data_IF_484305772480
#
_entry.id   IF_484305772480
#
_cell.length_a   1.000
_cell.length_b   1.000
_cell.length_c   1.000
_cell.angle_alpha   90.00
_cell.angle_beta   90.00
_cell.angle_gamma   90.00
#
_symmetry.space_group_name_H-M   'P 1'
#
loop_
_entity.id
_entity.type
_entity.pdbx_description
1 polymer ?
#
# COMPACT_ATOMS: atom_id res chain seq x y z
N UNK A 1 -11.07 3.13 -21.90
CA UNK A 1 -11.78 4.15 -21.09
C UNK A 1 -11.44 5.44 -20.68
N UNK A 2 -12.11 6.34 -21.46
CA UNK A 2 -10.95 8.35 -21.17
C UNK A 2 -10.87 8.46 -20.25
N UNK A 3 -9.62 9.03 -20.17
CA UNK A 3 -9.31 9.48 -18.92
C UNK A 3 -9.42 11.04 -18.85
N UNK A 4 -10.32 11.63 -19.56
CA UNK A 4 -10.21 13.22 -19.74
C UNK A 4 -11.16 13.55 -18.63
N UNK A 5 -11.46 13.30 -17.46
CA UNK A 5 -12.00 14.19 -15.60
C UNK A 5 -11.32 14.04 -15.00
N UNK A 6 -10.09 13.75 -14.99
CA UNK A 6 -9.41 14.40 -14.08
C UNK A 6 -8.38 15.62 -14.14
N UNK A 7 -8.72 16.75 -13.43
CA UNK A 7 -8.28 18.15 -13.39
C UNK A 7 -7.74 17.98 -12.13
N UNK A 8 -6.25 18.02 -12.31
CA UNK A 8 -5.08 18.64 -11.47
C UNK A 8 -3.92 17.80 -11.60
N UNK A 9 -3.62 16.63 -12.66
CA UNK A 9 -2.55 15.96 -13.29
C UNK A 9 -2.10 16.35 -14.84
N UNK A 10 -1.25 17.65 -14.59
CA UNK A 10 -0.46 18.16 -15.78
C UNK A 10 -0.55 17.05 -16.37
N UNK A 11 -0.85 17.13 -17.95
CA UNK A 11 -0.44 15.92 -18.96
C UNK A 11 0.98 15.74 -19.18
N UNK A 12 1.70 16.66 -18.75
CA UNK A 12 3.03 16.62 -19.42
C UNK A 12 3.33 15.31 -18.51
N UNK A 13 3.33 15.25 -17.57
CA UNK A 13 4.50 14.61 -15.97
C UNK A 13 4.01 13.28 -15.87
N UNK A 14 2.44 12.44 -16.06
CA UNK A 14 2.49 11.45 -15.75
C UNK A 14 1.68 10.57 -16.67
N UNK A 15 2.49 9.59 -16.89
CA UNK A 15 1.68 8.48 -17.87
C UNK A 15 0.39 7.94 -17.35
N UNK A 16 0.31 7.52 -16.13
CA UNK A 16 -1.20 6.89 -15.84
C UNK A 16 -1.14 7.02 -14.24
N UNK A 17 -2.23 6.84 -13.85
CA UNK A 17 -2.55 6.71 -12.13
C UNK A 17 -3.48 5.03 -12.10
N UNK A 18 -2.94 4.36 -11.14
CA UNK A 18 -3.66 3.23 -10.69
C UNK A 18 -3.36 2.82 -9.13
N UNK A 19 -3.79 1.67 -9.09
CA UNK A 19 -3.49 0.72 -7.76
C UNK A 19 -3.56 2.20 -6.80
N UNK A 20 -4.97 2.51 -6.37
CA UNK A 20 -5.10 3.41 -4.99
C UNK A 20 -5.88 3.29 -4.40
N UNK A 21 -4.99 3.41 -2.87
CA UNK A 21 -6.15 3.63 -1.66
C UNK A 21 -6.95 4.78 -1.19
N UNK A 22 -8.42 4.53 -1.28
CA UNK A 22 -9.20 6.05 -0.36
C UNK A 22 -10.00 5.25 0.34
N UNK A 23 -10.48 6.88 1.26
CA UNK A 23 -11.43 6.39 2.69
C UNK A 23 -12.32 8.02 2.61
N UNK A 24 -13.32 7.65 3.22
CA UNK A 24 -13.74 8.56 3.76
C UNK A 24 -12.74 9.62 4.72
N UNK A 25 -12.70 11.08 4.60
CA UNK A 25 -12.40 11.98 5.91
C UNK A 25 -13.00 13.21 5.49
N UNK A 26 -13.85 13.59 6.84
CA UNK A 26 -15.06 14.42 7.01
C UNK A 26 -15.98 14.10 6.26
N UNK A 27 -16.34 15.62 5.42
CA UNK A 27 -17.65 14.86 4.39
C UNK A 27 -17.19 15.07 2.71
N UNK A 28 -15.90 14.42 2.56
CA UNK A 28 -15.54 14.28 1.35
C UNK A 28 -14.50 12.55 1.71
N UNK A 29 -14.26 12.27 0.35
CA UNK A 29 -12.83 11.11 0.35
C UNK A 29 -11.88 11.70 -0.08
N UNK A 30 -10.73 10.96 0.93
CA UNK A 30 -9.21 10.97 0.44
C UNK A 30 -8.48 9.75 -0.23
N UNK A 31 -7.29 10.74 -0.71
CA UNK A 31 -7.12 8.81 -1.48
C UNK A 31 -5.35 9.12 -1.59
N UNK A 32 -4.36 8.24 -1.65
CA UNK A 32 -3.40 8.07 -2.00
C UNK A 32 -3.16 7.27 -3.56
N UNK A 33 -2.46 7.62 -4.40
CA UNK A 33 -2.78 7.05 -5.81
C UNK A 33 -1.20 6.79 -6.43
N UNK A 34 -0.85 5.71 -7.09
CA UNK A 34 0.40 5.45 -7.79
C UNK A 34 0.28 6.44 -8.68
N UNK A 35 1.01 7.49 -9.04
CA UNK A 35 1.03 8.33 -10.33
C UNK A 35 2.65 7.74 -11.06
N UNK A 36 2.57 7.21 -12.35
CA UNK A 36 3.94 6.97 -12.99
C UNK A 36 3.86 8.66 -13.72
N UNK A 37 5.40 8.70 -13.36
CA UNK A 37 6.39 9.84 -14.25
C UNK A 37 6.57 9.46 -15.55
N UNK A 38 7.22 9.80 -16.47
CA UNK A 38 6.88 10.07 -18.09
C UNK A 38 8.27 9.31 -18.32
N UNK A 39 9.06 9.36 -16.56
CA UNK A 39 10.57 8.19 -16.88
C UNK A 39 10.32 6.83 -16.25
N UNK A 40 9.08 6.24 -15.75
CA UNK A 40 8.58 4.98 -15.58
C UNK A 40 8.57 5.00 -14.00
N UNK A 41 8.97 6.36 -13.02
CA UNK A 41 9.63 6.12 -11.72
C UNK A 41 8.33 6.39 -11.03
N UNK A 42 7.10 5.05 -10.22
CA UNK A 42 6.34 5.54 -9.61
C UNK A 42 6.31 6.40 -8.46
N UNK A 43 5.55 7.34 -8.33
CA UNK A 43 5.35 8.12 -6.85
C UNK A 43 4.07 7.83 -6.34
N UNK A 44 3.58 8.28 -5.23
CA UNK A 44 2.34 8.18 -4.31
C UNK A 44 1.80 10.10 -4.20
N UNK A 45 1.09 10.02 -5.31
CA UNK A 45 -0.44 11.51 -5.10
C UNK A 45 -1.05 11.34 -4.27
N UNK A 46 -1.55 12.57 -3.59
CA UNK A 46 -2.90 12.88 -2.87
C UNK A 46 -3.83 13.32 -3.76
N UNK A 47 -5.61 12.78 -3.47
CA UNK A 47 -6.09 13.40 -4.17
C UNK A 47 -7.45 13.10 -2.94
N UNK A 48 -8.42 14.39 -3.54
CA UNK A 48 -9.28 14.29 -2.67
C UNK A 48 -10.50 14.60 -3.98
N UNK A 49 -11.86 13.72 -3.10
CA UNK A 49 -13.30 13.88 -3.89
C UNK A 49 -14.14 14.08 -3.09
N UNK A 50 -15.18 14.96 -3.99
CA UNK A 50 -16.82 15.05 -2.50
C UNK A 50 -17.73 13.48 -3.08
N UNK A 51 -17.76 12.60 -3.97
CA UNK A 51 -18.03 11.69 -4.91
C UNK A 51 -17.79 10.74 -4.89
N UNK A 52 -16.45 9.98 -4.57
CA UNK A 52 -15.14 9.41 -4.57
C UNK A 52 -15.26 8.77 -6.36
N UNK A 53 -15.73 9.72 -7.15
CA UNK A 53 -15.84 9.42 -8.79
C UNK A 53 -14.98 10.44 -9.31
N UNK A 54 -14.94 11.84 -9.02
CA UNK A 54 -14.13 13.04 -9.47
C UNK A 54 -12.80 13.53 -8.41
N UNK A 55 -11.92 13.28 -9.05
CA UNK A 55 -10.95 13.43 -8.12
C UNK A 55 -9.94 14.64 -8.59
N UNK A 56 -9.58 15.66 -7.46
CA UNK A 56 -8.67 16.63 -7.63
C UNK A 56 -7.14 15.98 -7.15
N UNK A 57 -6.19 15.53 -7.93
CA UNK A 57 -4.97 15.21 -7.59
C UNK A 57 -4.16 16.72 -6.97
N UNK A 58 -3.16 16.30 -6.03
CA UNK A 58 -2.12 17.12 -5.75
C UNK A 58 -1.19 17.26 -6.91
N UNK A 59 -0.42 18.35 -7.54
CA UNK A 59 0.62 18.36 -8.42
C UNK A 59 1.47 17.79 -8.42
N UNK A 60 2.09 17.89 -7.32
CA UNK A 60 3.16 17.47 -6.81
C UNK A 60 2.87 16.25 -5.43
N UNK A 61 3.94 15.59 -5.91
CA UNK A 61 3.91 14.24 -5.01
C UNK A 61 4.06 13.82 -3.93
N UNK A 62 3.52 13.27 -3.15
CA UNK A 62 3.62 13.99 -1.47
C UNK A 62 5.50 13.56 -1.19
N UNK A 63 5.47 14.32 -0.43
CA UNK A 63 6.89 14.64 0.43
C UNK A 63 6.69 14.44 1.69
N UNK A 64 7.54 13.01 2.23
CA UNK A 64 8.32 12.22 3.16
C UNK A 64 8.99 12.70 3.99
N UNK A 65 9.01 13.10 6.06
CA UNK A 65 10.03 13.99 6.22
C UNK A 65 10.16 12.26 7.17
N UNK A 66 11.28 12.83 7.99
CA UNK A 66 11.45 11.89 8.99
C UNK A 66 11.18 12.38 10.25
N UNK A 67 11.61 12.18 11.53
CA UNK A 67 10.96 12.65 12.74
C UNK A 67 11.36 13.43 13.09
N UNK A 68 12.82 13.78 12.66
CA UNK A 68 13.30 15.56 12.40
C UNK A 68 12.77 16.27 11.69
N UNK A 69 11.60 15.79 10.98
CA UNK A 69 11.34 16.80 9.99
C UNK A 69 12.52 17.05 8.77
N UNK A 70 12.99 16.15 8.82
CA UNK A 70 14.21 16.37 7.33
C UNK A 70 13.56 15.55 6.10
N UNK A 71 13.90 16.26 5.04
CA UNK A 71 13.13 15.32 3.81
C UNK A 71 13.15 13.66 3.84
N UNK A 72 12.49 13.35 3.34
CA UNK A 72 12.88 11.86 3.15
C UNK A 72 11.81 11.61 1.80
N UNK A 73 12.98 11.01 0.34
CA UNK A 73 12.09 10.61 -0.65
C UNK A 73 12.70 8.84 -1.11
N UNK A 74 11.87 7.79 -1.22
CA UNK A 74 11.89 6.81 -1.47
C UNK A 74 12.65 6.83 -3.12
N UNK A 75 13.53 6.18 -3.88
CA UNK A 75 13.92 5.73 -5.20
C UNK A 75 12.68 5.55 -5.83
N UNK A 76 11.83 5.21 -5.54
CA UNK A 76 10.03 4.73 -5.85
C UNK A 76 9.04 4.44 -4.83
N UNK A 77 7.78 4.64 -5.10
CA UNK A 77 7.04 4.55 -3.91
C UNK A 77 5.93 4.49 -5.33
N UNK A 78 5.01 2.61 -4.69
CA UNK A 78 3.92 2.19 -5.55
C UNK A 78 3.14 1.27 -4.44
N UNK A 79 2.27 1.50 -5.10
CA UNK A 79 1.06 0.32 -4.82
C UNK A 79 0.59 0.66 -3.29
N UNK A 80 0.32 2.15 -2.96
CA UNK A 80 0.13 2.32 -1.55
C UNK A 80 -1.25 2.15 -1.14
N UNK A 81 -1.32 1.51 0.01
CA UNK A 81 -2.74 1.35 1.08
C UNK A 81 -2.59 2.62 2.09
N UNK A 82 -4.09 2.76 2.33
CA UNK A 82 -4.44 3.74 3.47
C UNK A 82 -5.27 3.32 4.31
N UNK A 83 -4.92 3.45 5.49
CA UNK A 83 -6.17 2.69 6.66
C UNK A 83 -5.72 3.95 7.77
N UNK A 84 -6.38 4.03 8.70
CA UNK A 84 -6.80 4.79 9.71
C UNK A 84 -6.58 3.98 11.12
N UNK A 85 -5.72 3.71 11.97
CA UNK A 85 -5.73 3.04 13.40
C UNK A 85 -5.49 4.27 14.24
N UNK A 86 -6.78 4.33 15.44
CA UNK A 86 -7.18 5.49 16.55
C UNK A 86 -7.24 6.64 15.41
N UNK A 87 -6.43 7.81 16.02
CA UNK A 87 -6.29 9.01 15.58
C UNK A 87 -5.34 9.53 14.59
N UNK A 88 -4.51 8.12 13.68
CA UNK A 88 -3.42 8.66 13.13
C UNK A 88 -3.74 7.61 11.45
N UNK A 89 -3.49 8.12 10.56
CA UNK A 89 -3.50 7.51 9.11
C UNK A 89 -2.15 7.51 9.12
N UNK A 90 -2.39 5.95 8.38
CA UNK A 90 -1.32 5.07 7.82
C UNK A 90 -1.37 5.33 6.17
N UNK A 91 0.14 5.70 6.04
CA UNK A 91 0.05 5.24 4.55
C UNK A 91 1.62 4.01 4.27
N UNK A 92 0.90 3.02 3.80
CA UNK A 92 2.02 1.90 3.15
C UNK A 92 2.16 1.70 1.89
N UNK A 93 3.39 1.31 1.45
CA UNK A 93 3.76 1.19 0.09
C UNK A 93 4.91 0.31 -0.27
N UNK A 94 4.96 -0.27 -1.56
CA UNK A 94 6.02 -1.12 -1.75
C UNK A 94 6.85 -0.10 -2.37
N UNK A 95 8.34 -0.34 -2.27
CA UNK A 95 9.74 0.67 -2.19
C UNK A 95 10.78 -0.08 -2.68
N UNK A 96 11.63 0.33 -2.84
CA UNK A 96 13.21 -0.19 -2.72
C UNK A 96 13.84 0.17 -1.76
N UNK A 97 14.24 -0.68 -1.11
CA UNK A 97 15.87 -0.62 -0.10
C UNK A 97 16.59 -2.08 0.27
N UNK A 98 17.53 -2.02 -0.54
CA UNK A 98 17.81 -3.36 -1.10
C UNK A 98 17.90 -4.40 -1.69
N UNK A 99 16.57 -4.31 -2.08
CA UNK A 99 15.57 -5.30 -2.79
C UNK A 99 13.97 -4.54 -2.27
N UNK A 100 13.34 -5.33 -2.76
CA UNK A 100 11.90 -5.30 -2.60
C UNK A 100 11.47 -5.13 -1.24
N UNK A 101 11.25 -3.96 -0.72
CA UNK A 101 10.66 -3.80 0.45
C UNK A 101 9.30 -3.27 1.10
N UNK A 102 8.42 -2.38 2.19
CA UNK A 102 7.61 -2.09 2.47
C UNK A 102 8.04 -0.57 3.14
N UNK A 103 7.61 0.63 2.54
CA UNK A 103 7.74 1.76 3.09
C UNK A 103 6.50 1.95 3.82
N UNK A 104 6.42 2.83 4.63
CA UNK A 104 5.12 3.22 5.74
C UNK A 104 5.70 4.84 6.34
N UNK A 105 4.50 5.55 6.01
CA UNK A 105 4.45 6.60 6.81
C UNK A 105 3.02 7.17 7.73
N UNK A 106 3.08 8.05 8.79
CA UNK A 106 1.97 8.63 9.41
C UNK A 106 1.56 9.82 8.77
N UNK A 107 0.51 9.79 9.52
CA UNK A 107 -0.09 11.47 9.10
C UNK A 107 -1.19 11.69 10.03
N UNK A 108 -1.91 13.06 10.50
CA UNK A 108 -3.20 13.13 11.24
C UNK A 108 -3.73 14.14 10.14
N UNK A 109 -3.60 14.60 8.95
CA UNK A 109 -3.73 15.81 8.72
C UNK A 109 -3.58 16.02 7.12
N UNK A 110 -2.99 14.89 6.61
CA UNK A 110 -2.76 14.44 5.02
C UNK A 110 -2.25 15.75 4.81
N UNK A 111 -1.29 16.60 5.66
CA UNK A 111 -0.60 18.17 5.04
C UNK A 111 0.97 17.68 5.42
N UNK A 112 1.27 17.09 6.62
CA UNK A 112 2.54 16.31 7.03
C UNK A 112 2.26 15.07 6.96
N UNK A 113 3.75 14.27 6.39
CA UNK A 113 3.55 12.71 6.28
C UNK A 113 4.86 11.85 6.81
N UNK A 114 4.63 11.79 7.77
CA UNK A 114 6.20 11.37 8.95
C UNK A 114 6.74 9.62 8.21
N UNK A 115 7.79 9.63 8.14
CA UNK A 115 8.29 8.16 8.01
C UNK A 115 7.99 7.56 9.05
N UNK A 116 7.58 6.09 8.84
CA UNK A 116 7.63 4.88 10.13
C UNK A 116 8.89 4.12 9.16
N UNK A 117 9.83 3.77 10.20
CA UNK A 117 10.68 3.14 9.82
C UNK A 117 9.86 1.39 9.24
N UNK A 118 10.80 1.11 8.01
CA UNK A 118 10.14 -0.49 7.52
C UNK A 118 10.25 -1.56 8.05
N UNK A 119 8.88 -1.76 8.72
CA UNK A 119 8.55 -2.86 9.08
C UNK A 119 9.53 -4.40 8.50
N UNK A 120 9.78 -4.50 7.82
CA UNK A 120 10.23 -5.88 7.71
C UNK A 120 11.82 -5.66 6.53
N UNK A 121 12.80 -6.82 6.75
CA UNK A 121 13.36 -7.07 5.71
C UNK A 121 13.23 -6.93 4.14
N UNK A 122 13.98 -6.74 3.23
CA UNK A 122 13.51 -6.98 2.42
C UNK A 122 13.93 -8.91 2.21
N UNK A 123 13.03 -9.61 1.49
CA UNK A 123 12.04 -9.04 0.36
C UNK A 123 11.04 -9.53 1.29
N UNK A 124 9.86 -8.09 1.11
CA UNK A 124 8.61 -8.33 1.39
C UNK A 124 7.68 -7.27 0.71
N UNK A 125 6.91 -7.64 0.55
CA UNK A 125 5.69 -6.76 -0.09
C UNK A 125 3.98 -6.68 0.07
N UNK A 126 3.35 -5.93 -0.34
CA UNK A 126 2.15 -5.89 -0.23
C UNK A 126 1.11 -6.38 1.26
N UNK A 127 2.06 -5.29 1.90
CA UNK A 127 1.57 -5.20 3.26
C UNK A 127 0.28 -4.50 3.68
N UNK A 128 -0.84 -4.95 4.70
CA UNK A 128 -1.70 -4.47 4.90
C UNK A 128 -2.25 -4.38 6.63
N UNK A 129 -2.10 -3.36 6.91
CA UNK A 129 -2.40 -2.92 8.31
C UNK A 129 -3.84 -3.15 8.90
N UNK A 130 -3.83 -3.26 9.92
CA UNK A 130 -5.76 -3.67 10.42
C UNK A 130 -5.89 -2.52 11.09
N UNK A 131 -7.10 -1.84 10.94
CA UNK A 131 -7.42 -0.88 11.33
C UNK A 131 -7.87 -0.22 12.89
N UNK A 132 -7.29 -1.26 13.56
CA UNK A 132 -7.18 -1.48 14.55
C UNK A 132 -6.46 -2.36 15.31
N UNK A 133 -6.04 -1.81 16.73
CA UNK A 133 -5.21 -3.30 17.10
C UNK A 133 -6.03 -4.53 17.56
N UNK A 134 -5.37 -5.47 17.32
CA UNK A 134 -6.21 -6.73 17.94
C UNK A 134 -5.04 -7.22 19.33
N UNK A 135 -5.78 -7.77 20.44
CA UNK A 135 -5.04 -8.13 22.00
C UNK A 135 -3.81 -6.81 22.15
N UNK A 136 -4.06 -5.47 21.85
CA UNK A 136 -3.48 -4.40 22.06
C UNK A 136 -2.12 -4.72 21.52
N UNK A 137 -1.55 -5.53 20.18
CA UNK A 137 -0.78 -4.70 19.41
C UNK A 137 -1.41 -4.46 17.59
N UNK A 138 -0.57 -3.86 17.05
CA UNK A 138 -0.91 -3.70 15.49
C UNK A 138 -0.39 -4.77 15.26
N UNK A 139 -1.70 -4.86 14.26
CA UNK A 139 -1.34 -5.99 13.45
C UNK A 139 -1.33 -5.80 12.01
N UNK A 140 -0.52 -6.70 11.04
CA UNK A 140 -0.08 -6.77 9.63
C UNK A 140 -0.38 -7.94 9.11
N UNK A 141 -0.96 -8.00 7.62
CA UNK A 141 -0.46 -9.07 6.63
C UNK A 141 0.63 -8.70 5.97
N UNK A 142 1.11 -9.20 5.11
CA UNK A 142 2.47 -9.34 4.33
C UNK A 142 2.51 -10.34 3.73
N UNK A 143 3.43 -10.49 2.23
CA UNK A 143 3.67 -11.31 1.59
C UNK A 143 5.24 -11.11 1.34
N UNK A 144 6.10 -12.01 2.19
CA UNK A 144 7.15 -12.10 1.90
C UNK A 144 7.46 -12.99 0.65
N UNK A 145 8.58 -12.41 -0.64
CA UNK A 145 8.71 -12.57 -1.09
C UNK A 145 10.51 -12.64 -1.52
N UNK A 146 10.55 -13.65 -2.39
CA UNK A 146 11.99 -14.44 -3.14
C UNK A 146 11.76 -14.08 -4.46
N UNK A 147 13.34 -13.68 -4.96
CA UNK A 147 13.45 -13.45 -6.56
C UNK A 147 14.24 -14.89 -6.60
N UNK A 148 14.92 -15.53 -5.91
CA UNK A 148 15.59 -17.18 -6.01
C UNK A 148 14.67 -17.95 -6.11
N UNK A 149 15.40 -19.35 -5.38
CA UNK A 149 14.87 -20.48 -5.51
C UNK A 149 13.89 -20.90 -4.67
N UNK A 150 13.70 -20.59 -4.07
CA UNK A 150 12.07 -20.76 -3.04
C UNK A 150 11.24 -19.50 -2.99
N UNK A 151 10.45 -19.63 -4.21
CA UNK A 151 9.28 -18.72 -4.49
C UNK A 151 8.07 -18.52 -3.45
N UNK A 152 8.05 -17.49 -2.53
CA UNK A 152 6.98 -17.83 -1.87
C UNK A 152 6.04 -16.92 -2.32
N UNK A 153 4.72 -16.55 -1.71
CA UNK A 153 3.82 -15.93 -2.46
C UNK A 153 2.30 -16.36 -1.54
N UNK A 154 2.87 -16.49 -0.26
CA UNK A 154 1.32 -16.78 0.35
C UNK A 154 1.80 -15.20 1.82
N UNK A 155 0.60 -15.35 2.11
CA UNK A 155 -0.05 -14.13 3.13
C UNK A 155 0.54 -14.50 4.62
N UNK A 156 1.48 -13.90 5.42
CA UNK A 156 1.87 -13.88 6.55
C UNK A 156 1.08 -12.64 7.57
N UNK A 157 1.35 -13.10 8.73
CA UNK A 157 0.69 -11.72 9.98
C UNK A 157 1.52 -11.59 10.78
N UNK A 158 1.61 -10.72 11.00
CA UNK A 158 2.98 -9.89 11.99
C UNK A 158 2.49 -8.91 12.89
N UNK A 159 3.02 -9.00 14.12
CA UNK A 159 2.50 -8.53 15.67
C UNK A 159 3.25 -7.15 15.98
N UNK A 160 2.91 -6.13 16.29
CA UNK A 160 3.76 -4.73 17.09
C UNK A 160 3.13 -4.44 18.09
N UNK A 161 3.90 -3.92 19.15
CA UNK A 161 3.48 -3.22 20.13
C UNK A 161 3.15 -1.87 19.72
N UNK A 162 4.37 -1.08 18.84
CA UNK A 162 4.49 0.09 18.42
C UNK A 162 4.70 0.50 17.19
N UNK A 163 4.57 -0.14 16.48
CA UNK A 163 4.80 -0.06 14.96
C UNK A 163 6.56 -0.31 14.14
N UNK A 164 7.34 -0.07 15.28
CA UNK A 164 8.49 -0.17 15.19
C UNK A 164 9.68 -1.56 15.03
N UNK A 165 9.03 -2.36 16.16
CA UNK A 165 9.55 -3.78 16.49
C UNK A 165 8.12 -4.62 15.93
N UNK A 166 8.69 -5.59 14.83
CA UNK A 166 7.53 -6.61 14.06
C UNK A 166 8.05 -7.95 14.52
N UNK A 167 6.94 -8.85 14.98
CA UNK A 167 6.94 -10.17 14.93
C UNK A 167 6.27 -11.02 15.33
N UNK A 168 6.08 -12.09 15.76
CA UNK A 168 5.48 -13.34 15.99
C UNK A 168 4.92 -13.76 14.71
N UNK A 169 5.29 -13.56 13.93
CA UNK A 169 5.23 -13.93 12.33
C UNK A 169 4.40 -15.10 11.88
N UNK A 170 3.28 -15.36 11.14
CA UNK A 170 2.47 -16.69 11.50
C UNK A 170 1.63 -16.81 9.91
N UNK A 171 2.32 -18.01 9.07
CA UNK A 171 1.05 -18.32 8.21
C UNK A 171 -0.33 -17.91 7.89
N UNK A 172 -0.57 -17.58 7.48
CA UNK A 172 -2.17 -17.04 7.03
C UNK A 172 -2.31 -18.00 5.87
N UNK A 173 -2.37 -17.59 4.97
CA UNK A 173 -2.93 -17.93 3.83
C UNK A 173 -2.11 -18.33 2.66
N UNK A 174 -2.18 -19.82 2.17
CA UNK A 174 -1.54 -20.09 1.11
C UNK A 174 -1.93 -19.51 -0.36
N UNK A 175 -1.19 -19.41 -1.46
CA UNK A 175 -1.48 -19.76 -2.60
C UNK A 175 -2.35 -20.52 -3.18
N UNK A 176 -3.02 -21.15 -4.15
CA UNK A 176 -3.74 -22.29 -4.15
C UNK A 176 -3.12 -22.95 -6.05
N UNK A 177 -3.42 -23.63 -6.38
CA UNK A 177 -2.64 -24.26 -7.63
C UNK A 177 -4.02 -23.65 -8.85
N UNK A 178 -5.27 -22.74 -8.14
CA UNK A 178 -6.34 -22.24 -9.13
C UNK A 178 -5.39 -21.19 -10.13
N UNK A 179 -6.18 -21.05 -11.33
CA UNK A 179 -5.80 -20.70 -12.29
C UNK A 179 -4.90 -18.89 -12.13
N UNK A 180 -5.60 -18.13 -11.31
CA UNK A 180 -5.95 -16.87 -11.25
C UNK A 180 -4.60 -16.48 -10.19
N UNK A 181 -4.63 -17.41 -9.36
CA UNK A 181 -3.36 -17.70 -7.84
C UNK A 181 -2.37 -18.47 -7.61
N UNK A 182 -2.16 -18.58 -8.87
CA UNK A 182 -1.30 -19.72 -8.77
C UNK A 182 0.94 -19.97 -8.38
N UNK A 183 0.84 -18.48 -8.91
CA UNK A 183 2.36 -17.93 -8.35
C UNK A 183 2.61 -17.26 -6.90
N UNK A 184 1.53 -16.57 -6.51
CA UNK A 184 1.25 -15.63 -5.36
C UNK A 184 0.16 -15.07 -5.32
N UNK A 185 -0.13 -14.73 -3.70
CA UNK A 185 -1.29 -13.63 -3.55
C UNK A 185 -0.95 -12.60 -2.81
N UNK A 186 -1.63 -11.37 -2.59
CA UNK A 186 -1.32 -9.98 -1.86
C UNK A 186 -2.65 -9.86 -1.43
N UNK A 187 -1.98 -8.49 -0.15
CA UNK A 187 -3.44 -7.79 0.80
C UNK A 187 -3.82 -6.74 -0.05
N UNK A 188 -4.69 -6.63 -0.86
CA UNK A 188 -5.73 -5.66 -1.47
C UNK A 188 -5.89 -4.37 -0.45
N UNK A 189 -7.08 -3.65 0.59
CA UNK A 189 -7.30 -3.06 1.24
C UNK A 189 -7.05 -3.23 2.11
N UNK A 190 -7.36 -2.46 3.61
CA UNK A 190 -7.06 -2.79 5.13
C UNK A 190 -8.06 -4.13 5.26
N UNK A 191 -8.05 -4.37 5.78
CA UNK A 191 -9.33 -5.75 6.66
C UNK A 191 -10.40 -5.19 7.21
N UNK A 192 -11.50 -5.01 6.83
CA UNK A 192 -12.89 -5.18 7.15
C UNK A 192 -12.93 -5.70 8.16
N UNK A 193 -13.57 -4.86 9.21
CA UNK A 193 -14.49 -5.95 10.67
C UNK A 193 -15.67 -6.24 10.64
N UNK A 194 -16.13 -7.47 10.81
CA UNK A 194 -17.50 -8.15 10.51
C UNK A 194 -17.70 -8.37 11.45
N UNK A 195 -19.19 -8.71 12.21
CA UNK A 195 -19.13 -9.54 13.15
C UNK A 195 -18.97 -11.10 12.88
N UNK A 196 -18.35 -11.29 11.93
CA UNK A 196 -18.03 -12.81 11.78
C UNK A 196 -16.24 -13.04 11.79
N UNK A 197 -15.86 -12.43 11.62
CA UNK A 197 -14.69 -12.29 12.20
C UNK A 197 -13.90 -11.09 10.79
N UNK A 198 -13.24 -11.06 10.21
CA UNK A 198 -12.10 -10.41 9.17
C UNK A 198 -12.08 -10.09 7.54
N UNK A 199 -13.16 -9.59 6.99
CA UNK A 199 -13.23 -10.08 5.14
C UNK A 199 -11.67 -9.15 4.81
N UNK A 200 -11.10 -9.57 4.12
CA UNK A 200 -9.89 -9.64 3.15
C UNK A 200 -9.94 -9.62 2.08
N UNK A 201 -9.90 -8.21 1.25
CA UNK A 201 -10.12 -8.18 -0.31
C UNK A 201 -8.18 -9.17 -0.64
N UNK A 202 -8.05 -9.43 -1.39
CA UNK A 202 -6.94 -9.95 -2.18
C UNK A 202 -6.84 -10.06 -3.49
N UNK A 203 -5.66 -9.97 -3.94
CA UNK A 203 -5.10 -10.62 -5.22
C UNK A 203 -4.44 -11.56 -5.28
N UNK A 204 -5.12 -12.41 -6.38
CA UNK A 204 -4.10 -13.66 -6.80
C UNK A 204 -2.95 -13.00 -8.11
N UNK A 205 -2.56 -13.98 -8.63
CA UNK A 205 -0.72 -13.63 -9.58
C UNK A 205 -1.11 -14.72 -10.36
N UNK A 206 -1.03 -14.88 -11.29
CA UNK A 206 -0.70 -16.11 -12.27
C UNK A 206 -0.06 -15.77 -13.34
N UNK A 207 1.32 -17.03 -13.90
CA UNK A 207 2.25 -16.93 -14.67
C UNK A 207 1.60 -16.96 -16.27
N UNK A 208 1.57 -16.57 -17.10
CA UNK A 208 1.26 -16.99 -18.36
C UNK A 208 2.70 -16.96 -19.49
N UNK A 209 2.48 -17.34 -20.72
CA UNK A 209 3.96 -17.17 -21.94
C UNK A 209 4.01 -15.24 -21.85
N UNK A 210 3.13 -14.51 -22.04
CA UNK A 210 3.31 -13.20 -21.86
C UNK A 210 3.74 -12.49 -20.89
N UNK A 211 3.71 -13.19 -19.30
CA UNK A 211 4.08 -12.26 -18.03
C UNK A 211 3.59 -12.75 -16.97
N UNK A 212 2.83 -11.98 -16.43
CA UNK A 212 2.21 -12.16 -15.30
C UNK A 212 0.66 -11.51 -15.52
N UNK A 213 -0.45 -12.12 -14.90
CA UNK A 213 -2.07 -11.96 -14.74
C UNK A 213 -2.27 -11.55 -13.33
N UNK A 214 -2.69 -10.59 -13.19
CA UNK A 214 -2.99 -10.28 -12.16
C UNK A 214 -4.96 -10.53 -12.04
N UNK A 215 -5.57 -11.09 -11.12
CA UNK A 215 -6.93 -10.96 -10.70
C UNK A 215 -7.55 -10.66 -9.47
#
# INVERSE_FOLDING_TARGET
RDSSTSRGLGDVYKRQIFNSAVMPYGDEFIGVFRGEQTNGIPYIYLGRSKDAIHWNFDENKIQFVDEEGKPFMPVYAYDPRLVKVEDTYYIIWCQDFYGAAIGMAKTKDFETFVRVENPFLPFNRNAVLFPRKINGNFVMLSRPSDSGHTPFGDIFLSESPDMLYWGKHRHVMSKSPEWWESLKIGGGAAPIETNEGWLLFYHGVSGTCNGYVYS
#
